data_IF_747437942909
#
_entry.id   IF_747437942909
#
_cell.length_a   1.000
_cell.length_b   1.000
_cell.length_c   1.000
_cell.angle_alpha   90.00
_cell.angle_beta   90.00
_cell.angle_gamma   90.00
#
_symmetry.space_group_name_H-M   'P 1'
#
loop_
_entity.id
_entity.type
_entity.pdbx_description
1 polymer ?
#
# COMPACT_ATOMS: atom_id res chain seq x y z
N UNK A 1 15.38 14.26 7.54
CA UNK A 1 15.93 13.15 8.55
C UNK A 1 16.23 11.89 7.55
N UNK A 2 17.09 11.47 7.43
CA UNK A 2 17.44 10.30 6.14
C UNK A 2 16.90 9.03 6.91
N UNK A 3 16.62 8.40 6.49
CA UNK A 3 15.79 6.98 7.27
C UNK A 3 16.53 5.77 6.59
N UNK A 4 17.61 5.42 6.94
CA UNK A 4 18.45 4.22 6.60
C UNK A 4 17.82 2.54 6.83
N UNK A 5 17.60 1.99 5.78
CA UNK A 5 17.11 0.35 6.68
C UNK A 5 18.44 -0.38 6.15
N UNK A 6 18.52 -1.70 6.63
CA UNK A 6 19.81 -2.18 6.81
C UNK A 6 19.65 -3.60 6.43
N UNK A 7 20.51 -4.83 6.12
CA UNK A 7 20.64 -6.18 5.83
C UNK A 7 21.80 -6.50 6.10
N UNK A 8 21.64 -7.75 6.24
CA UNK A 8 23.14 -8.76 6.72
C UNK A 8 22.35 -10.01 6.51
N UNK A 9 22.83 -11.33 5.76
CA UNK A 9 23.78 -10.80 4.96
C UNK A 9 23.97 -12.28 4.19
N UNK A 10 25.10 -12.51 3.10
CA UNK A 10 26.39 -12.66 2.88
C UNK A 10 26.91 -12.11 1.72
N UNK A 11 28.00 -11.55 1.47
CA UNK A 11 28.89 -11.33 0.71
C UNK A 11 28.13 -10.56 -0.88
N UNK A 12 26.90 -9.45 -0.89
CA UNK A 12 26.25 -9.13 -1.55
C UNK A 12 26.23 -7.43 -1.56
N UNK A 13 26.40 -6.30 -2.46
CA UNK A 13 26.07 -5.30 -2.43
C UNK A 13 24.79 -4.76 -1.89
N UNK A 14 25.05 -4.26 -0.81
CA UNK A 14 23.99 -3.73 0.07
C UNK A 14 23.01 -2.52 -0.74
N UNK A 15 21.93 -2.39 -1.03
CA UNK A 15 20.97 -2.07 -1.78
C UNK A 15 20.30 -1.42 -0.96
N UNK A 16 20.40 -0.30 -0.46
CA UNK A 16 20.07 0.87 0.06
C UNK A 16 18.83 2.21 -0.28
N UNK A 17 17.46 1.78 -0.49
CA UNK A 17 16.79 2.79 -0.68
C UNK A 17 16.63 3.94 0.95
N UNK A 18 16.35 4.93 -0.55
CA UNK A 18 17.25 6.40 0.37
C UNK A 18 15.41 7.15 0.06
N UNK A 19 14.68 7.66 1.29
CA UNK A 19 13.34 8.25 1.24
C UNK A 19 14.19 10.31 1.95
N UNK A 20 13.02 10.93 0.77
CA UNK A 20 12.92 12.11 1.62
C UNK A 20 11.55 11.65 2.79
N UNK A 21 11.85 11.93 4.16
CA UNK A 21 10.21 12.25 4.55
C UNK A 21 10.44 13.78 5.55
N UNK A 22 9.30 13.93 5.52
CA UNK A 22 9.09 15.76 5.91
C UNK A 22 9.94 15.74 7.25
N UNK A 23 10.02 17.23 7.71
CA UNK A 23 11.28 17.19 8.88
C UNK A 23 10.40 17.29 10.26
N UNK A 24 10.43 16.04 10.63
CA UNK A 24 9.88 15.76 11.95
C UNK A 24 9.74 16.58 12.81
N UNK A 25 8.53 16.50 13.22
CA UNK A 25 7.54 16.94 14.28
C UNK A 25 7.86 15.48 15.41
N UNK A 26 7.38 15.71 16.42
CA UNK A 26 7.46 14.62 17.47
C UNK A 26 5.88 14.38 17.35
N UNK A 27 5.25 15.11 17.09
CA UNK A 27 3.43 14.92 16.64
C UNK A 27 2.86 15.24 15.48
N UNK A 28 2.83 13.92 14.93
CA UNK A 28 2.19 14.41 13.23
C UNK A 28 0.57 14.44 13.41
N UNK A 29 0.27 15.25 13.22
CA UNK A 29 -0.97 15.78 13.16
C UNK A 29 -1.60 14.62 11.85
N UNK A 30 -2.93 14.35 12.00
CA UNK A 30 -3.42 13.57 11.30
C UNK A 30 -3.56 13.55 9.72
N UNK A 31 -3.69 14.80 8.91
CA UNK A 31 -3.62 15.30 8.34
C UNK A 31 -1.84 14.47 7.15
N UNK A 32 -0.79 14.42 8.30
CA UNK A 32 0.32 14.70 7.79
C UNK A 32 1.05 13.20 8.11
N UNK A 33 -0.06 12.10 8.07
CA UNK A 33 0.58 10.72 8.63
C UNK A 33 1.24 9.78 7.33
N UNK A 34 0.95 10.05 6.14
CA UNK A 34 1.39 9.41 4.82
C UNK A 34 3.09 10.48 4.82
N UNK A 35 3.09 11.08 5.44
CA UNK A 35 4.80 11.57 5.54
C UNK A 35 5.78 10.73 6.29
N UNK A 36 5.45 9.30 6.54
CA UNK A 36 6.56 8.93 7.67
C UNK A 36 5.96 7.21 6.84
N UNK A 37 7.01 5.94 6.86
CA UNK A 37 6.75 4.98 6.80
C UNK A 37 6.23 3.94 7.77
N UNK A 38 5.04 3.28 7.62
CA UNK A 38 4.55 2.53 9.02
C UNK A 38 5.02 0.88 8.58
N UNK A 39 4.77 0.24 9.85
CA UNK A 39 4.89 -1.10 9.81
C UNK A 39 4.42 -2.00 8.82
N UNK A 40 3.81 -1.81 8.51
CA UNK A 40 3.02 -2.59 7.07
C UNK A 40 2.85 -2.32 5.59
N UNK A 41 3.91 -1.30 5.68
CA UNK A 41 4.64 -0.77 4.59
C UNK A 41 6.33 -1.57 4.20
N UNK A 42 6.57 -2.01 5.68
CA UNK A 42 7.51 -2.54 5.23
C UNK A 42 7.54 -4.61 5.26
N UNK A 43 6.23 -4.67 6.02
CA UNK A 43 5.93 -6.18 5.53
C UNK A 43 5.50 -6.59 4.06
N UNK A 44 4.77 -5.20 3.36
CA UNK A 44 4.69 -5.25 2.61
C UNK A 44 5.81 -5.56 0.89
N UNK A 45 6.70 -4.46 1.51
CA UNK A 45 8.09 -4.52 0.43
C UNK A 45 8.41 -5.86 1.09
N UNK A 46 8.51 -6.48 1.75
CA UNK A 46 9.44 -7.80 2.09
C UNK A 46 8.50 -8.84 1.52
N UNK A 47 6.83 -8.60 1.06
CA UNK A 47 6.32 -9.70 0.42
C UNK A 47 6.24 -9.22 -1.40
N UNK A 48 6.57 -8.28 -1.69
CA UNK A 48 6.94 -8.00 -3.12
C UNK A 48 8.43 -8.59 -3.05
N UNK A 49 9.34 -8.45 -2.55
CA UNK A 49 10.64 -9.04 -3.08
C UNK A 49 10.59 -10.09 -2.75
N UNK A 50 9.75 -11.67 -1.97
CA UNK A 50 9.74 -12.67 -1.69
C UNK A 50 8.86 -13.01 -2.93
N UNK A 51 7.96 -12.34 -3.50
CA UNK A 51 6.86 -12.76 -4.57
C UNK A 51 7.21 -12.58 -6.14
N UNK A 52 8.90 -11.93 -6.46
CA UNK A 52 9.33 -11.18 -6.83
C UNK A 52 8.45 -11.61 -8.37
N UNK A 53 9.21 -13.06 -8.82
CA UNK A 53 9.53 -13.93 -9.81
C UNK A 53 7.74 -14.63 -9.89
N UNK A 54 7.01 -15.39 -8.84
CA UNK A 54 5.78 -15.66 -8.87
C UNK A 54 4.32 -14.53 -9.65
N UNK A 55 4.91 -13.67 -8.80
CA UNK A 55 3.30 -12.52 -8.93
C UNK A 55 4.04 -11.23 -9.26
N UNK A 56 5.10 -11.04 -9.31
CA UNK A 56 5.46 -9.06 -9.69
C UNK A 56 5.76 -9.41 -11.14
N UNK A 57 6.86 -10.52 -11.77
CA UNK A 57 7.41 -10.23 -12.74
C UNK A 57 6.09 -9.78 -14.32
N UNK A 58 6.68 -8.84 -14.81
CA UNK A 58 6.01 -8.46 -15.81
C UNK A 58 4.73 -7.73 -15.91
N UNK A 59 4.62 -7.75 -14.72
CA UNK A 59 2.97 -7.04 -13.92
C UNK A 59 3.14 -5.15 -13.99
N UNK A 60 1.76 -5.13 -14.60
CA UNK A 60 1.26 -3.46 -14.10
C UNK A 60 1.05 -3.33 -12.58
N UNK A 61 2.09 -2.59 -11.63
CA UNK A 61 1.05 -2.61 -10.36
C UNK A 61 1.09 -0.94 -10.16
N UNK A 62 -0.65 -0.74 -9.10
CA UNK A 62 -1.04 0.35 -8.43
C UNK A 62 -0.83 0.45 -7.18
N UNK A 63 -0.31 1.63 -6.33
CA UNK A 63 0.08 1.74 -5.30
C UNK A 63 -1.06 2.62 -4.98
N UNK A 64 -2.29 2.25 -4.03
CA UNK A 64 -2.81 3.47 -3.86
C UNK A 64 -2.59 4.10 -1.83
N UNK A 65 -2.78 5.16 -1.90
CA UNK A 65 -2.44 5.90 -0.57
C UNK A 65 -1.07 5.64 -0.34
N UNK A 66 0.32 5.96 -1.24
CA UNK A 66 1.55 5.36 -1.53
C UNK A 66 2.03 6.00 -0.58
N UNK A 67 1.71 7.32 0.35
CA UNK A 67 2.14 8.52 1.18
C UNK A 67 3.67 8.45 1.09
N UNK A 68 4.54 8.49 1.41
CA UNK A 68 6.00 8.74 0.55
C UNK A 68 6.99 8.04 -0.41
N UNK A 69 6.12 6.63 -0.81
CA UNK A 69 6.14 6.00 -1.74
C UNK A 69 7.12 4.66 -1.91
N UNK A 70 7.60 4.39 -0.89
CA UNK A 70 8.52 3.38 0.07
C UNK A 70 8.28 2.37 -1.05
N UNK A 71 7.07 1.30 -0.69
CA UNK A 71 6.42 0.31 -1.40
C UNK A 71 6.16 0.41 -3.21
N UNK A 72 6.20 1.79 -3.87
CA UNK A 72 6.55 1.99 -5.16
C UNK A 72 7.73 1.39 -5.23
N UNK A 73 8.33 2.25 -4.94
CA UNK A 73 10.19 1.96 -4.88
C UNK A 73 10.10 0.19 -5.04
N UNK A 74 9.75 -0.37 -4.09
CA UNK A 74 10.18 -2.01 -3.65
C UNK A 74 9.59 -2.64 -5.21
N UNK A 75 7.94 -2.10 -5.05
CA UNK A 75 7.36 -2.65 -6.61
C UNK A 75 8.65 -2.33 -7.96
N UNK A 76 8.93 -1.16 -8.09
CA UNK A 76 10.00 -0.50 -9.13
C UNK A 76 10.88 -1.65 -9.29
N UNK A 77 11.63 -1.99 -7.97
CA UNK A 77 12.38 -2.60 -8.44
C UNK A 77 12.34 -4.67 -8.74
N UNK A 78 10.94 -4.97 -9.46
CA UNK A 78 10.74 -6.09 -9.92
C UNK A 78 9.13 -6.17 -10.73
N UNK A 79 8.87 -5.30 -10.38
CA UNK A 79 7.01 -5.37 -11.77
C UNK A 79 7.98 -4.59 -13.30
N UNK A 80 7.01 -4.61 -14.07
CA UNK A 80 7.13 -3.87 -15.73
C UNK A 80 7.25 -2.34 -15.36
N UNK A 81 5.91 -2.48 -15.01
CA UNK A 81 5.30 -0.61 -14.39
C UNK A 81 4.79 -0.86 -12.85
N UNK A 82 4.92 0.51 -12.60
CA UNK A 82 4.24 1.13 -11.03
C UNK A 82 4.06 2.40 -10.86
N UNK A 83 2.92 2.71 -11.02
CA UNK A 83 1.76 3.78 -11.26
C UNK A 83 1.18 3.93 -9.27
N UNK A 84 2.10 4.86 -8.85
CA UNK A 84 1.84 5.24 -7.62
C UNK A 84 0.75 6.32 -7.61
N UNK A 85 -0.30 6.51 -6.41
CA UNK A 85 -1.15 7.50 -6.63
C UNK A 85 -1.51 7.90 -4.98
N UNK A 86 -1.65 9.30 -4.50
CA UNK A 86 -2.20 9.56 -3.16
C UNK A 86 -3.21 10.89 -4.23
N UNK A 87 -3.72 11.41 -2.51
CA UNK A 87 -4.45 12.85 -2.81
C UNK A 87 -3.18 13.87 -2.54
N UNK A 88 -3.89 14.81 -4.03
CA UNK A 88 -3.20 15.65 -4.49
C UNK A 88 -3.00 17.07 -3.43
N UNK A 89 -2.83 16.91 -1.93
CA UNK A 89 -2.77 17.80 -0.89
C UNK A 89 -0.73 17.45 -0.38
N UNK A 90 -0.70 18.72 0.03
CA UNK A 90 0.64 19.25 0.77
C UNK A 90 2.04 18.70 -0.05
N UNK A 91 2.12 18.50 -1.66
CA UNK A 91 3.10 18.45 -2.09
C UNK A 91 3.92 16.62 -2.19
N UNK A 92 2.78 16.22 -1.45
CA UNK A 92 2.74 14.35 -1.34
C UNK A 92 3.28 13.90 -3.25
N UNK A 93 2.90 14.10 -3.95
CA UNK A 93 3.17 13.44 -5.74
C UNK A 93 4.44 14.07 -5.84
N UNK A 94 4.75 15.35 -5.57
CA UNK A 94 6.01 15.97 -5.53
C UNK A 94 7.34 15.57 -4.70
N UNK A 95 6.60 14.51 -3.37
CA UNK A 95 7.65 13.99 -2.61
C UNK A 95 7.88 12.43 -3.06
N UNK A 96 7.28 11.59 -3.66
CA UNK A 96 7.01 10.84 -4.44
C UNK A 96 8.04 10.48 -5.55
N UNK A 97 7.63 11.37 -6.04
CA UNK A 97 8.36 11.82 -7.31
C UNK A 97 10.51 11.77 -7.22
N UNK A 98 10.46 12.60 -6.34
CA UNK A 98 11.72 12.47 -5.70
C UNK A 98 12.11 11.35 -5.33
N UNK A 99 11.40 10.63 -4.32
CA UNK A 99 11.86 9.37 -3.76
C UNK A 99 11.96 8.54 -5.04
N UNK A 100 11.29 8.72 -5.95
CA UNK A 100 11.44 7.48 -6.88
C UNK A 100 12.82 8.14 -8.13
N UNK A 101 13.12 9.37 -7.99
CA UNK A 101 14.03 9.89 -8.68
C UNK A 101 15.49 10.05 -8.07
N UNK A 102 15.32 9.65 -6.61
CA UNK A 102 16.91 9.19 -5.91
C UNK A 102 16.62 7.50 -6.10
N UNK A 103 15.84 7.00 -5.88
CA UNK A 103 16.11 5.65 -5.92
C UNK A 103 16.07 5.11 -7.42
N UNK A 104 16.10 5.67 -8.66
CA UNK A 104 16.08 5.24 -10.00
C UNK A 104 17.17 3.78 -10.74
N UNK A 105 18.28 4.16 -9.78
CA UNK A 105 19.40 3.05 -9.70
C UNK A 105 19.22 1.71 -9.26
N UNK A 106 17.80 1.59 -9.20
CA UNK A 106 17.53 0.31 -8.55
C UNK A 106 15.68 -0.35 -9.05
N UNK A 107 15.24 0.97 -9.69
CA UNK A 107 13.91 0.90 -10.01
C UNK A 107 14.59 0.15 -11.37
N UNK A 108 13.87 -0.93 -12.25
CA UNK A 108 13.61 -1.28 -13.32
C UNK A 108 12.26 -0.97 -14.24
N UNK A 109 11.08 -1.08 -13.51
CA UNK A 109 10.15 -0.20 -14.19
C UNK A 109 10.31 0.56 -14.83
N UNK A 110 9.07 0.89 -15.75
CA UNK A 110 8.40 1.96 -15.77
C UNK A 110 7.67 3.05 -14.51
N UNK A 111 8.11 4.41 -14.29
CA UNK A 111 6.91 4.89 -13.53
C UNK A 111 6.21 6.20 -13.74
N UNK A 112 5.21 5.71 -13.34
CA UNK A 112 3.73 7.18 -12.63
C UNK A 112 4.00 7.24 -11.87
N UNK A 113 3.29 8.69 -11.63
CA UNK A 113 2.95 9.01 -10.22
C UNK A 113 1.43 10.06 -10.60
N UNK A 114 0.90 9.56 -10.27
CA UNK A 114 -0.82 10.42 -10.77
C UNK A 114 -1.65 10.79 -9.50
N UNK A 115 -2.49 11.70 -9.27
CA UNK A 115 -3.54 12.07 -7.97
C UNK A 115 -4.59 11.24 -8.10
N UNK A 116 -4.94 10.79 -6.96
CA UNK A 116 -6.09 9.99 -6.30
C UNK A 116 -6.38 10.38 -5.13
N UNK A 117 -7.96 10.55 -5.44
CA UNK A 117 -8.78 11.09 -4.10
C UNK A 117 -9.76 9.76 -3.37
N UNK A 118 -10.04 9.13 -2.77
CA UNK A 118 -11.08 8.39 -2.81
C UNK A 118 -12.06 8.55 -2.19
N UNK A 119 -12.56 9.95 -2.25
CA UNK A 119 -13.87 10.64 -2.17
C UNK A 119 -14.42 11.15 -3.68
N UNK A 120 -13.49 11.49 -4.73
CA UNK A 120 -13.62 12.00 -6.11
C UNK A 120 -13.80 10.30 -6.87
N UNK A 121 -15.37 10.67 -7.43
CA UNK A 121 -16.18 9.88 -8.44
C UNK A 121 -15.43 9.93 -10.04
N UNK A 122 -15.04 11.14 -10.37
CA UNK A 122 -14.29 11.22 -11.35
C UNK A 122 -12.67 11.21 -11.40
N UNK A 123 -11.88 10.26 -12.58
CA UNK A 123 -10.80 10.27 -12.66
C UNK A 123 -9.90 10.82 -14.10
N UNK A 124 -8.98 11.00 -13.59
CA UNK A 124 -8.46 12.04 -14.64
C UNK A 124 -8.06 10.41 -15.92
N UNK A 125 -8.08 11.30 -17.54
CA UNK A 125 -7.61 10.36 -18.19
C UNK A 125 -6.74 9.02 -18.21
N UNK A 126 -5.90 9.99 -17.96
CA UNK A 126 -4.16 9.21 -17.08
C UNK A 126 -4.52 8.06 -16.81
N UNK A 127 -5.13 8.95 -15.58
CA UNK A 127 -5.17 7.32 -14.63
C UNK A 127 -6.19 6.24 -14.69
N UNK A 128 -7.44 6.72 -15.38
CA UNK A 128 -8.77 5.45 -15.86
C UNK A 128 -8.15 4.84 -16.95
N UNK A 129 -6.80 4.84 -17.75
CA UNK A 129 -6.03 4.58 -19.00
C UNK A 129 -5.36 3.06 -18.06
N UNK A 130 -4.62 3.83 -16.69
CA UNK A 130 -3.43 2.87 -16.27
C UNK A 130 -4.42 2.03 -15.31
N UNK A 131 -5.24 2.59 -14.54
CA UNK A 131 -6.59 1.09 -13.91
C UNK A 131 -7.24 0.12 -14.63
N UNK A 132 -7.34 0.18 -15.90
CA UNK A 132 -7.18 -0.54 -17.33
C UNK A 132 -6.03 -1.39 -17.33
N UNK A 133 -5.16 -1.06 -17.30
CA UNK A 133 -3.70 -1.77 -17.18
C UNK A 133 -2.70 -2.34 -16.43
N UNK A 134 -3.78 -2.17 -15.05
CA UNK A 134 -2.96 -2.58 -14.27
C UNK A 134 -3.59 -4.07 -13.81
N UNK A 135 -2.83 -4.84 -13.23
CA UNK A 135 -2.54 -6.55 -12.99
C UNK A 135 -2.69 -6.55 -11.75
N UNK A 136 -1.91 -5.43 -10.49
CA UNK A 136 -1.59 -5.55 -8.86
C UNK A 136 -2.08 -4.39 -8.75
N UNK A 137 -3.05 -4.48 -7.42
CA UNK A 137 -2.77 -3.15 -6.62
C UNK A 137 -2.03 -3.65 -5.40
N UNK A 138 -1.48 -2.36 -5.23
CA UNK A 138 -1.25 -2.36 -3.31
C UNK A 138 -1.68 -1.34 -2.43
N UNK A 139 -1.65 -1.64 -0.98
CA UNK A 139 -1.74 -0.36 -0.03
C UNK A 139 -1.04 -0.67 1.02
N UNK A 140 -0.44 -0.13 1.61
CA UNK A 140 -0.16 -0.05 3.52
C UNK A 140 -0.53 0.59 3.92
N UNK A 141 -1.00 0.21 4.95
CA UNK A 141 -1.79 0.89 6.58
C UNK A 141 -2.30 2.29 6.00
N UNK A 142 -3.13 1.92 5.15
CA UNK A 142 -4.30 2.70 4.46
C UNK A 142 -5.48 2.73 5.24
N UNK A 143 -5.55 1.91 6.63
CA UNK A 143 -7.06 1.46 7.64
C UNK A 143 -7.18 2.46 8.75
N UNK A 144 -7.34 3.77 9.00
CA UNK A 144 -6.76 4.66 10.28
C UNK A 144 -8.21 5.23 10.57
N UNK A 145 -8.92 5.55 9.86
CA UNK A 145 -10.26 6.21 10.16
C UNK A 145 -11.68 5.57 9.44
N UNK A 146 -12.82 5.53 9.49
CA UNK A 146 -14.03 4.65 9.39
C UNK A 146 -14.41 5.71 8.09
N UNK A 147 -14.41 6.44 7.76
CA UNK A 147 -14.50 7.42 6.46
C UNK A 147 -14.19 7.21 5.37
N UNK A 148 -13.22 7.27 5.84
CA UNK A 148 -11.50 7.12 4.42
C UNK A 148 -12.05 5.41 4.68
N UNK A 149 -11.56 4.62 5.60
CA UNK A 149 -12.15 3.08 5.23
C UNK A 149 -13.38 3.01 3.89
N UNK A 150 -14.56 3.45 4.30
CA UNK A 150 -15.80 3.91 2.99
C UNK A 150 -15.57 3.94 1.54
N UNK A 151 -14.91 5.18 1.56
CA UNK A 151 -14.35 5.89 0.63
C UNK A 151 -13.61 5.07 0.07
N UNK A 152 -12.50 4.62 0.60
CA UNK A 152 -11.41 3.53 0.42
C UNK A 152 -12.64 1.94 -0.66
N UNK A 153 -13.34 1.44 0.15
CA UNK A 153 -13.65 0.28 -0.27
C UNK A 153 -14.52 0.60 -1.35
N UNK A 154 -15.04 2.01 -1.94
CA UNK A 154 -15.83 1.89 -2.64
C UNK A 154 -15.08 2.51 -3.81
N UNK A 155 -13.82 3.34 -3.92
CA UNK A 155 -12.80 3.49 -4.98
C UNK A 155 -12.66 2.04 -5.24
N UNK A 156 -11.67 1.10 -4.34
CA UNK A 156 -11.18 -0.08 -4.47
C UNK A 156 -11.77 -1.13 -5.73
N UNK A 157 -13.38 -1.15 -5.18
CA UNK A 157 -14.78 -1.81 -5.87
C UNK A 157 -14.57 -1.39 -7.00
N UNK A 158 -14.69 0.03 -7.37
CA UNK A 158 -14.56 0.50 -8.63
C UNK A 158 -13.50 -0.33 -9.56
N UNK A 159 -12.23 0.20 -9.11
CA UNK A 159 -10.85 -0.13 -9.80
C UNK A 159 -11.13 -1.86 -9.95
N UNK A 160 -11.69 -3.04 -8.84
CA UNK A 160 -11.34 -4.02 -9.03
C UNK A 160 -12.37 -5.04 -10.37
N UNK A 161 -13.40 -3.77 -10.36
CA UNK A 161 -14.44 -4.22 -11.20
C UNK A 161 -14.44 -3.87 -12.87
N UNK A 162 -12.64 -2.94 -12.97
CA UNK A 162 -12.03 -2.77 -14.30
C UNK A 162 -11.80 -4.00 -14.90
N UNK A 163 -11.91 -4.19 -16.22
CA UNK A 163 -10.71 -5.27 -16.65
C UNK A 163 -9.38 -4.80 -16.56
N UNK A 164 -8.52 -5.45 -16.74
CA UNK A 164 -8.37 -7.32 -16.56
C UNK A 164 -8.62 -7.60 -15.23
N UNK A 165 -8.65 -8.88 -15.31
CA UNK A 165 -8.84 -9.76 -13.25
C UNK A 165 -7.66 -9.11 -12.37
N UNK A 166 -8.35 -8.43 -11.27
CA UNK A 166 -6.87 -7.88 -10.39
C UNK A 166 -6.35 -9.30 -9.02
N UNK A 167 -5.80 -8.61 -9.00
CA UNK A 167 -5.36 -9.10 -7.31
C UNK A 167 -5.01 -7.71 -6.33
N UNK A 168 -5.54 -7.60 -5.48
CA UNK A 168 -5.28 -6.73 -4.38
C UNK A 168 -4.50 -7.46 -2.84
N UNK A 169 -3.45 -6.15 -2.20
CA UNK A 169 -2.40 -6.97 -1.77
C UNK A 169 -2.82 -5.99 -0.41
N UNK A 170 -3.16 -5.81 0.65
CA UNK A 170 -3.56 -4.96 1.85
C UNK A 170 -2.21 -5.64 2.85
N UNK A 171 -1.39 -4.58 3.13
CA UNK A 171 -0.82 -4.80 4.70
C UNK A 171 -0.80 -3.83 5.62
N UNK A 172 -1.22 -4.26 6.92
CA UNK A 172 -1.50 -3.08 8.18
C UNK A 172 -0.99 -3.83 9.07
N UNK A 173 -0.80 -3.18 10.05
CA UNK A 173 -0.93 -3.35 11.73
C UNK A 173 -2.22 -2.58 12.03
N UNK A 174 -2.45 -3.93 13.06
CA UNK A 174 -3.53 -3.45 13.46
C UNK A 174 -3.64 -2.64 14.95
N UNK A 175 -4.30 -1.38 14.60
CA UNK A 175 -4.14 -0.58 16.20
C UNK A 175 -5.44 -0.84 17.19
N UNK A 176 -4.78 -1.44 18.39
CA UNK A 176 -5.76 -1.56 19.60
C UNK A 176 -5.65 -0.15 20.42
N UNK A 177 -7.07 -0.12 20.59
CA UNK A 177 -7.79 0.86 21.76
C UNK A 177 -8.42 0.40 22.39
N UNK A 178 -8.52 0.46 23.70
CA UNK A 178 -9.68 0.53 24.87
C UNK A 178 -10.73 1.48 24.61
N UNK A 179 -11.72 0.38 24.20
CA UNK A 179 -13.17 1.76 23.86
C UNK A 179 -13.93 1.30 24.70
N UNK A 180 -14.76 2.18 25.12
CA UNK A 180 -15.62 2.38 26.34
C UNK A 180 -17.20 1.67 25.87
N UNK A 181 -17.21 1.78 24.55
CA UNK A 181 -18.38 1.28 23.97
C UNK A 181 -18.31 -0.66 24.21
N UNK A 182 -17.20 -1.31 23.70
CA UNK A 182 -17.03 -2.58 23.67
C UNK A 182 -16.67 -3.02 25.07
N UNK A 183 -16.18 -2.37 26.12
CA UNK A 183 -15.33 -2.26 27.02
C UNK A 183 -14.42 -3.08 26.81
N UNK A 184 -13.42 -3.37 26.16
CA UNK A 184 -12.45 -4.39 25.67
C UNK A 184 -11.90 -3.55 24.89
N UNK A 185 -10.03 -3.89 25.00
CA UNK A 185 -9.43 -3.96 23.68
C UNK A 185 -9.51 -4.69 22.38
N UNK A 186 -10.22 -3.49 21.32
CA UNK A 186 -10.29 -3.81 19.99
C UNK A 186 -9.40 -3.06 18.93
N UNK A 187 -9.42 -3.46 17.65
CA UNK A 187 -9.03 -2.58 16.47
C UNK A 187 -10.33 -2.11 15.89
N UNK A 188 -10.47 -1.11 16.10
CA UNK A 188 -12.07 -0.58 16.03
C UNK A 188 -12.25 -0.73 14.32
N UNK A 189 -11.06 0.46 13.65
CA UNK A 189 -10.97 0.84 12.44
C UNK A 189 -10.42 -0.20 11.39
N UNK A 190 -10.18 -1.35 12.17
CA UNK A 190 -9.90 -2.43 11.30
C UNK A 190 -11.13 -3.48 11.03
N UNK A 191 -11.61 -3.47 12.22
CA UNK A 191 -13.10 -4.76 12.60
C UNK A 191 -14.02 -3.48 11.70
N UNK A 192 -14.09 -2.21 11.90
CA UNK A 192 -15.35 -1.55 10.97
C UNK A 192 -14.76 -1.98 9.22
N UNK A 193 -13.27 -1.82 9.07
CA UNK A 193 -13.15 -1.68 7.08
C UNK A 193 -13.22 -3.15 6.81
N UNK A 194 -13.39 -4.49 7.76
CA UNK A 194 -13.66 -5.92 7.11
C UNK A 194 -15.36 -6.00 7.54
N UNK A 195 -16.31 -5.23 8.35
CA UNK A 195 -17.58 -5.10 8.67
C UNK A 195 -17.93 -4.61 7.34
N UNK A 196 -17.35 -3.47 6.56
CA UNK A 196 -18.09 -3.24 5.56
C UNK A 196 -17.74 -3.40 4.49
N UNK A 197 -16.18 -3.52 3.86
CA UNK A 197 -16.03 -4.37 2.78
C UNK A 197 -16.78 -5.44 2.88
N UNK A 198 -17.06 -6.41 3.66
CA UNK A 198 -17.93 -8.02 3.65
C UNK A 198 -19.73 -7.16 2.92
N UNK A 199 -19.75 -6.00 3.98
CA UNK A 199 -21.13 -6.02 3.58
C UNK A 199 -21.52 -5.28 1.86
N UNK A 200 -20.27 -4.42 1.23
CA UNK A 200 -20.45 -4.27 0.46
C UNK A 200 -20.27 -5.35 -1.07
N UNK A 201 -19.36 -6.27 -0.75
CA UNK A 201 -19.58 -7.56 -1.43
C UNK A 201 -20.29 -8.58 -1.15
N UNK A 202 -21.50 -8.29 -0.56
CA UNK A 202 -22.16 -9.69 0.06
C UNK A 202 -22.78 -10.02 -1.40
N UNK A 203 -23.37 -9.83 -2.50
CA UNK A 203 -23.68 -9.53 -3.62
C UNK A 203 -22.86 -9.99 -5.29
N UNK A 204 -23.13 -10.32 -5.99
CA UNK A 204 -22.67 -10.31 -7.77
C UNK A 204 -22.26 -9.16 -8.24
N UNK A 205 -21.50 -8.98 -8.63
CA UNK A 205 -20.02 -9.34 -9.00
C UNK A 205 -18.81 -9.68 -7.80
N UNK A 206 -18.93 -9.28 -7.22
CA UNK A 206 -17.91 -8.78 -5.68
C UNK A 206 -18.42 -9.98 -4.84
N UNK A 207 -19.32 -11.19 -4.98
CA UNK A 207 -19.50 -11.94 -4.15
C UNK A 207 -18.82 -13.35 -4.45
N UNK A 208 -18.12 -13.51 -5.33
CA UNK A 208 -17.48 -14.04 -6.26
C UNK A 208 -15.74 -13.90 -6.17
N UNK A 209 -15.60 -12.90 -5.12
CA UNK A 209 -14.00 -12.24 -4.95
C UNK A 209 -13.36 -13.12 -3.92
N UNK A 210 -12.22 -13.81 -3.94
CA UNK A 210 -11.30 -14.44 -2.69
C UNK A 210 -10.99 -13.26 -2.02
N UNK A 211 -11.08 -13.54 -0.55
CA UNK A 211 -10.70 -12.66 0.26
C UNK A 211 -9.87 -13.59 1.59
N UNK A 212 -8.33 -13.70 1.41
CA UNK A 212 -7.42 -14.45 2.35
C UNK A 212 -6.29 -13.61 2.99
N UNK A 213 -6.37 -13.97 4.19
CA UNK A 213 -5.15 -13.42 4.94
C UNK A 213 -3.82 -14.45 4.48
N UNK A 214 -2.98 -13.65 4.24
CA UNK A 214 -1.33 -14.88 3.67
C UNK A 214 -0.76 -14.48 5.50
N UNK A 215 0.17 -16.25 5.43
CA UNK A 215 0.93 -16.10 6.10
C UNK A 215 2.08 -15.47 5.96
N UNK A 216 2.66 -15.18 7.24
CA UNK A 216 3.86 -14.16 7.17
C UNK A 216 5.50 -14.71 6.99
N UNK A 217 5.30 -16.25 6.35
CA UNK A 217 6.48 -16.99 6.07
C UNK A 217 7.07 -16.96 5.22
N UNK A 218 7.64 -15.43 4.96
CA UNK A 218 8.40 -14.92 4.08
C UNK A 218 9.72 -14.37 4.62
N UNK A 219 11.19 -14.58 3.84
CA UNK A 219 12.14 -13.42 4.03
C UNK A 219 12.05 -12.24 4.78
N UNK A 220 12.63 -11.66 5.83
CA UNK A 220 12.39 -10.55 6.08
C UNK A 220 13.42 -9.80 5.36
N UNK A 221 13.57 -8.90 4.42
CA UNK A 221 14.26 -8.13 4.44
C UNK A 221 14.51 -6.80 4.59
N UNK A 222 13.71 -5.86 5.81
CA UNK A 222 13.71 -4.59 6.15
C UNK A 222 14.07 -4.83 7.70
N UNK A 223 14.72 -3.72 8.32
CA UNK A 223 15.19 -3.77 9.91
C UNK A 223 13.88 -3.07 10.63
N UNK A 224 12.67 -3.95 11.07
CA UNK A 224 11.44 -3.79 11.46
C UNK A 224 11.39 -5.50 12.62
N UNK A 225 10.21 -4.91 13.88
CA UNK A 225 9.38 -5.91 14.13
C UNK A 225 8.54 -6.49 13.73
N UNK A 226 8.03 -7.34 12.76
CA UNK A 226 7.35 -8.21 13.27
C UNK A 226 5.85 -8.33 13.92
N UNK A 227 5.39 -7.75 14.32
CA UNK A 227 4.27 -7.76 15.71
C UNK A 227 3.30 -8.83 15.29
N UNK A 228 2.96 -9.40 15.91
CA UNK A 228 2.07 -10.36 16.16
C UNK A 228 0.55 -9.68 15.49
N UNK A 229 0.13 -8.42 15.46
CA UNK A 229 -0.51 -7.75 14.81
C UNK A 229 -0.40 -6.61 13.65
N UNK A 230 0.32 -7.26 13.20
CA UNK A 230 0.46 -6.88 11.65
C UNK A 230 0.04 -8.11 10.83
N UNK A 231 -0.51 -8.30 9.92
CA UNK A 231 -1.13 -8.96 8.63
C UNK A 231 -1.29 -8.50 7.18
N UNK A 232 -1.28 -9.59 6.78
CA UNK A 232 -1.26 -9.65 4.99
C UNK A 232 -2.57 -9.95 4.99
N UNK A 233 -3.33 -8.90 3.48
CA UNK A 233 -4.39 -9.55 3.27
C UNK A 233 -3.83 -9.60 1.51
N UNK A 234 -4.75 -10.70 0.69
CA UNK A 234 -5.12 -11.03 -0.71
C UNK A 234 -6.27 -10.99 -0.84
N UNK A 235 -6.93 -10.68 -2.06
CA UNK A 235 -7.75 -10.10 -2.63
C UNK A 235 -8.06 -10.06 -3.68
N UNK A 236 -9.24 -11.16 -4.84
CA UNK A 236 -8.62 -11.45 -6.32
C UNK A 236 -10.17 -11.50 -7.06
N UNK A 237 -10.66 -10.39 -7.82
CA UNK A 237 -11.28 -10.03 -8.36
C UNK A 237 -11.26 -11.18 -9.77
#
# INVERSE_FOLDING_TARGET
MEVKSELYEEQTFQKVVILENSKFSKSTVIPLVGLQIWRGAFLLADYILSQRKPLFEDKVVLELAAGVGFTGVIAGMVAREIVCTDVDKGGILELIQRNFKRNNHLMKASTSVLSLDFYQEDWSPALERKLKETDIIIAADVIYDNNLSEAFVKCLTRILQMPPKKTFLLALEKRFVFTVEDLDVVAPCYDHFFKYLKSQWSSPPMSNWTIQQLDLDFQQMFAYERTKHLVLWMITA
#
